data_IF_514292012456
#
_entry.id   IF_514292012456
#
_cell.length_a   1.000
_cell.length_b   1.000
_cell.length_c   1.000
_cell.angle_alpha   90.00
_cell.angle_beta   90.00
_cell.angle_gamma   90.00
#
_symmetry.space_group_name_H-M   'P 1'
#
loop_
_entity.id
_entity.type
_entity.pdbx_description
1 polymer ?
#
# COMPACT_ATOMS: atom_id res chain seq x y z
N UNK A 1 42.82 -6.19 9.19
CA UNK A 1 41.84 -6.08 8.13
C UNK A 1 41.22 -5.19 8.29
N UNK A 2 40.79 -4.19 7.36
CA UNK A 2 39.85 -2.82 7.15
C UNK A 2 38.59 -3.06 7.77
N UNK A 3 37.93 -2.22 8.32
CA UNK A 3 36.17 -2.12 9.00
C UNK A 3 35.67 -2.83 8.10
N UNK A 4 35.05 -3.98 7.47
CA UNK A 4 34.53 -4.20 6.68
C UNK A 4 33.14 -3.11 6.91
N UNK A 5 32.76 -2.47 5.61
CA UNK A 5 32.19 -1.53 5.41
C UNK A 5 30.87 -1.92 4.87
N UNK A 6 29.86 -2.18 6.11
CA UNK A 6 28.43 -2.27 5.98
C UNK A 6 27.90 -1.37 4.76
N UNK A 7 26.62 -1.88 4.22
CA UNK A 7 25.78 -1.15 3.02
C UNK A 7 24.53 -0.30 4.49
N UNK A 8 24.05 1.10 4.41
CA UNK A 8 23.15 1.04 5.20
C UNK A 8 21.99 0.65 4.79
N UNK A 9 21.07 0.29 5.69
CA UNK A 9 19.60 -0.07 5.70
C UNK A 9 18.62 0.77 4.98
N UNK A 10 18.62 2.05 4.65
CA UNK A 10 18.27 2.92 4.05
C UNK A 10 18.60 2.65 2.44
N UNK A 11 19.78 2.54 2.25
CA UNK A 11 19.90 2.51 0.67
C UNK A 11 19.39 0.80 0.21
N UNK A 12 19.62 -0.22 0.88
CA UNK A 12 19.10 -1.18 0.94
C UNK A 12 17.58 -1.36 0.57
N UNK A 13 17.00 -1.08 1.58
CA UNK A 13 15.33 -0.41 1.36
C UNK A 13 15.31 0.37 -0.12
N UNK A 14 16.13 1.57 -0.57
CA UNK A 14 15.92 2.43 -1.78
C UNK A 14 16.22 1.14 -2.84
N UNK A 15 17.00 0.57 -2.58
CA UNK A 15 17.59 -0.59 -4.08
C UNK A 15 16.48 -1.43 -3.89
N UNK A 16 15.87 -2.04 -2.81
CA UNK A 16 15.04 -3.25 -2.75
C UNK A 16 13.17 -2.37 -3.28
N UNK A 17 13.02 -1.03 -3.04
CA UNK A 17 12.05 -0.57 -3.70
C UNK A 17 11.40 -0.49 -4.96
N UNK A 18 13.18 0.06 -5.50
CA UNK A 18 13.43 0.19 -7.42
C UNK A 18 13.30 -0.99 -7.64
N UNK A 19 13.94 -1.87 -7.36
CA UNK A 19 13.96 -3.57 -7.78
C UNK A 19 12.39 -4.18 -7.99
N UNK A 20 11.81 -3.98 -6.61
CA UNK A 20 10.47 -4.37 -6.54
C UNK A 20 9.48 -3.26 -7.78
N UNK A 21 9.82 -2.04 -8.14
CA UNK A 21 8.76 -1.23 -8.80
C UNK A 21 9.45 -1.91 -10.20
N UNK A 22 10.47 -2.24 -10.91
CA UNK A 22 10.81 -2.53 -12.25
C UNK A 22 10.69 -4.19 -12.12
N UNK A 23 10.21 -4.75 -11.24
CA UNK A 23 9.54 -6.26 -10.98
C UNK A 23 7.96 -6.25 -11.07
N UNK A 24 7.33 -5.35 -11.02
CA UNK A 24 5.84 -5.47 -10.96
C UNK A 24 5.91 -3.95 -12.24
N UNK A 25 6.51 -3.57 -12.87
CA UNK A 25 6.30 -2.84 -13.93
C UNK A 25 6.42 -4.21 -15.04
N UNK A 26 7.12 -5.23 -15.11
CA UNK A 26 7.35 -6.27 -15.87
C UNK A 26 6.58 -7.51 -15.99
N UNK A 27 5.56 -7.40 -14.53
CA UNK A 27 4.39 -7.91 -14.45
C UNK A 27 3.22 -7.72 -15.10
N UNK A 28 3.10 -6.46 -14.51
CA UNK A 28 1.75 -5.61 -14.75
C UNK A 28 1.93 -4.66 -16.05
N UNK A 29 2.18 -4.45 -16.73
CA UNK A 29 2.39 -3.45 -17.98
C UNK A 29 1.17 -2.35 -18.05
N UNK A 30 0.42 -2.87 -17.45
CA UNK A 30 -0.48 -1.32 -17.19
C UNK A 30 -0.03 -0.48 -16.02
N UNK A 31 0.94 -1.28 -15.03
CA UNK A 31 1.49 -0.43 -13.88
C UNK A 31 2.12 1.04 -14.94
N UNK A 32 3.38 0.54 -15.77
CA UNK A 32 4.62 1.57 -16.26
C UNK A 32 3.14 2.32 -16.89
N UNK A 33 1.91 2.21 -17.16
CA UNK A 33 1.42 3.11 -18.05
C UNK A 33 0.90 4.48 -17.00
N UNK A 34 -0.03 3.57 -16.18
CA UNK A 34 0.14 4.73 -14.08
C UNK A 34 1.10 5.38 -13.86
N UNK A 35 2.09 4.62 -13.93
CA UNK A 35 3.46 5.45 -13.58
C UNK A 35 3.68 7.18 -14.16
N UNK A 36 3.86 6.82 -16.16
CA UNK A 36 3.92 7.91 -16.60
C UNK A 36 2.77 8.56 -16.52
N UNK A 37 1.65 7.85 -16.63
CA UNK A 37 0.00 9.45 -16.49
C UNK A 37 0.25 10.07 -15.12
N UNK A 38 0.88 9.49 -13.68
CA UNK A 38 0.96 9.92 -12.30
C UNK A 38 2.16 11.29 -12.61
N UNK A 39 3.50 11.00 -13.56
CA UNK A 39 4.47 11.64 -13.93
C UNK A 39 4.01 12.81 -14.60
N UNK A 40 3.14 12.32 -15.54
CA UNK A 40 2.72 13.83 -16.61
C UNK A 40 1.70 14.40 -15.45
N UNK A 41 0.47 14.09 -15.01
CA UNK A 41 -0.05 14.81 -13.74
C UNK A 41 0.70 15.72 -12.84
N UNK A 42 1.88 14.83 -12.06
CA UNK A 42 2.64 16.12 -11.20
C UNK A 42 3.31 16.83 -11.85
N UNK A 43 3.77 16.69 -13.40
CA UNK A 43 4.77 17.72 -13.91
C UNK A 43 3.60 19.00 -14.02
N UNK A 44 2.91 18.84 -14.67
CA UNK A 44 1.47 19.84 -14.97
C UNK A 44 1.35 20.57 -13.87
N UNK A 45 0.78 20.10 -12.72
CA UNK A 45 0.49 20.44 -11.71
C UNK A 45 1.42 21.04 -11.13
N UNK A 46 2.77 20.84 -10.78
CA UNK A 46 3.82 21.78 -10.79
C UNK A 46 3.86 22.85 -11.27
N UNK A 47 3.49 22.90 -12.61
CA UNK A 47 4.02 23.93 -13.38
C UNK A 47 2.53 24.81 -13.35
N UNK A 48 1.93 24.47 -13.08
CA UNK A 48 0.07 25.19 -13.05
C UNK A 48 0.45 25.83 -11.84
N UNK A 49 0.97 25.61 -10.60
CA UNK A 49 1.01 26.09 -9.27
C UNK A 49 2.15 26.25 -8.54
N UNK A 50 2.73 27.38 -8.91
CA UNK A 50 3.73 27.71 -8.29
C UNK A 50 3.84 27.80 -6.95
N UNK A 51 3.05 27.94 -6.37
CA UNK A 51 2.57 28.18 -4.58
C UNK A 51 3.63 26.96 -4.40
N UNK A 52 2.21 24.99 -5.15
CA UNK A 52 2.56 24.41 -4.78
C UNK A 52 4.41 23.76 -4.72
N UNK A 53 4.61 23.97 -6.16
CA UNK A 53 6.18 24.01 -6.27
C UNK A 53 7.04 24.06 -5.15
N UNK A 54 6.91 26.04 -5.01
CA UNK A 54 8.03 26.17 -3.87
C UNK A 54 7.47 25.75 -2.88
N UNK A 55 6.07 25.07 -2.05
CA UNK A 55 5.89 24.65 -0.99
C UNK A 55 6.73 23.01 -0.87
N UNK A 56 6.93 22.23 -2.12
CA UNK A 56 7.65 21.10 -1.72
C UNK A 56 9.00 20.96 -2.40
N UNK A 57 9.37 21.84 -2.71
CA UNK A 57 11.04 22.53 -3.09
C UNK A 57 11.13 22.50 -1.34
N UNK A 58 11.12 23.78 -0.72
CA UNK A 58 10.97 23.54 0.38
C UNK A 58 10.81 22.65 2.07
N UNK A 59 9.96 21.59 1.73
CA UNK A 59 9.85 20.20 2.33
C UNK A 59 10.70 19.02 1.93
N UNK A 60 11.61 19.40 0.64
CA UNK A 60 12.33 18.53 0.08
C UNK A 60 11.30 17.29 -0.36
N UNK A 61 10.17 17.42 -0.89
CA UNK A 61 8.97 16.35 -1.61
C UNK A 61 9.01 16.36 -2.76
N UNK A 62 9.64 17.06 -3.65
CA UNK A 62 9.44 17.01 -5.20
C UNK A 62 10.59 15.44 -5.90
N UNK A 63 11.55 15.64 -4.73
CA UNK A 63 12.85 14.31 -5.20
C UNK A 63 11.33 12.91 -4.85
N UNK A 64 10.80 12.95 -4.01
CA UNK A 64 10.01 11.68 -3.15
C UNK A 64 8.78 11.79 -3.85
N UNK A 65 8.27 12.88 -5.07
CA UNK A 65 6.87 12.12 -6.38
C UNK A 65 7.77 10.90 -6.99
N UNK A 66 8.57 11.32 -7.42
CA UNK A 66 8.68 9.86 -8.14
C UNK A 66 9.17 8.18 -7.11
N UNK A 67 9.17 8.31 -5.90
CA UNK A 67 9.31 7.28 -5.00
C UNK A 67 8.14 6.52 -5.05
N UNK A 68 8.33 5.35 -5.48
CA UNK A 68 7.50 4.15 -4.77
C UNK A 68 6.79 4.40 -3.22
N UNK A 69 5.98 4.09 -3.15
CA UNK A 69 5.39 5.14 -1.62
C UNK A 69 5.17 3.91 -0.44
N UNK A 70 3.83 2.74 -1.28
CA UNK A 70 3.62 1.56 -0.67
C UNK A 70 3.60 0.54 -1.26
N UNK A 71 3.39 -1.11 -0.77
CA UNK A 71 2.84 -1.83 -1.25
C UNK A 71 2.12 -2.37 -0.62
N UNK A 72 1.45 -3.58 -0.98
CA UNK A 72 1.13 -4.62 -0.19
C UNK A 72 1.12 -6.02 -0.51
N UNK A 73 1.09 -6.66 0.82
CA UNK A 73 1.33 -8.59 0.53
C UNK A 73 0.72 -9.10 1.66
N UNK A 74 0.45 -10.63 1.09
CA UNK A 74 -0.59 -11.20 2.05
C UNK A 74 -0.25 -12.58 2.45
N UNK A 75 -0.02 -12.71 3.74
CA UNK A 75 0.89 -14.00 4.34
C UNK A 75 -0.29 -14.91 4.83
N UNK A 76 -0.20 -16.56 4.98
CA UNK A 76 -0.80 -17.35 5.51
C UNK A 76 -0.84 -17.05 6.90
N UNK A 77 0.73 -17.53 7.54
CA UNK A 77 0.93 -17.75 9.09
C UNK A 77 1.32 -16.73 9.90
N UNK A 78 1.44 -17.21 10.88
CA UNK A 78 2.08 -16.25 11.73
C UNK A 78 4.17 -15.96 11.63
N UNK A 79 4.34 -17.68 11.45
CA UNK A 79 5.74 -17.65 10.69
C UNK A 79 6.01 -16.74 9.45
N UNK A 80 5.40 -16.86 8.20
CA UNK A 80 5.84 -15.77 7.55
C UNK A 80 5.71 -14.55 7.85
N UNK A 81 4.64 -14.02 8.40
CA UNK A 81 5.11 -13.15 8.96
C UNK A 81 5.92 -12.35 9.87
N UNK A 82 6.45 -13.50 10.64
CA UNK A 82 7.55 -13.35 11.66
C UNK A 82 8.71 -13.24 11.15
N UNK A 83 8.73 -14.11 10.06
CA UNK A 83 10.38 -13.98 9.12
C UNK A 83 9.93 -12.66 8.30
N UNK A 84 9.46 -11.81 7.35
CA UNK A 84 8.90 -10.73 6.76
C UNK A 84 9.86 -9.79 7.63
N UNK A 85 9.19 -10.22 8.91
CA UNK A 85 9.48 -8.51 9.97
C UNK A 85 11.14 -9.03 10.10
N UNK A 86 11.72 -10.09 9.82
CA UNK A 86 13.54 -9.84 9.96
C UNK A 86 13.75 -9.34 8.76
N UNK A 87 12.81 -10.12 7.22
CA UNK A 87 13.55 -9.36 6.07
C UNK A 87 13.54 -8.01 6.25
N UNK A 88 12.38 -7.13 6.52
CA UNK A 88 12.13 -5.80 6.60
C UNK A 88 13.36 -5.55 7.63
N UNK A 89 13.71 -5.96 8.73
CA UNK A 89 14.50 -5.33 9.83
C UNK A 89 16.26 -4.95 8.68
N UNK A 90 16.36 -5.51 7.95
CA UNK A 90 17.62 -5.78 7.08
C UNK A 90 17.51 -4.26 6.30
N UNK A 91 16.46 -3.87 6.32
CA UNK A 91 16.18 -2.52 5.48
C UNK A 91 15.88 -1.16 6.70
N UNK A 92 15.76 -1.25 7.68
CA UNK A 92 15.63 -0.40 8.70
C UNK A 92 13.79 -0.44 8.56
N UNK A 93 13.07 -1.55 8.21
CA UNK A 93 12.03 -1.17 8.24
C UNK A 93 11.54 -1.85 9.77
N UNK A 94 10.91 -1.41 10.49
CA UNK A 94 10.08 -2.02 11.87
C UNK A 94 8.45 -1.69 11.37
N UNK A 95 7.80 -2.88 12.16
CA UNK A 95 6.06 -3.00 12.07
C UNK A 95 5.19 -1.89 12.92
N UNK A 96 4.60 -0.97 12.26
CA UNK A 96 3.85 0.15 12.91
C UNK A 96 2.18 -0.05 12.00
N UNK A 97 1.68 0.41 13.35
CA UNK A 97 0.52 -0.09 13.50
C UNK A 97 -0.06 -1.13 13.93
N UNK A 98 -1.87 -1.37 14.16
CA UNK A 98 -2.39 -3.15 14.12
C UNK A 98 -3.69 -2.52 13.40
N UNK A 99 -4.00 -3.62 12.29
CA UNK A 99 -5.55 -3.07 12.06
C UNK A 99 -6.34 -4.23 11.63
N UNK A 100 -7.26 -4.72 12.65
CA UNK A 100 -8.11 -5.78 12.43
C UNK A 100 -9.01 -5.60 11.59
N UNK A 101 -9.39 -5.83 10.18
CA UNK A 101 -10.30 -6.02 9.14
C UNK A 101 -11.30 -7.04 8.93
N UNK A 102 -11.78 -7.79 9.84
CA UNK A 102 -12.63 -8.20 10.28
C UNK A 102 -13.89 -8.02 10.31
N UNK A 103 -13.83 -6.75 11.09
CA UNK A 103 -15.11 -6.52 11.20
C UNK A 103 -15.76 -5.23 10.21
N UNK A 104 -14.62 -4.97 8.51
CA UNK A 104 -15.06 -4.90 7.35
C UNK A 104 -15.10 -5.99 6.63
N UNK A 105 -15.49 -7.19 6.65
CA UNK A 105 -15.76 -8.45 6.00
C UNK A 105 -14.56 -9.18 5.75
N UNK A 106 -13.44 -8.64 5.74
CA UNK A 106 -12.11 -9.00 5.23
C UNK A 106 -11.42 -9.63 6.11
N UNK A 107 -11.06 -11.40 6.05
CA UNK A 107 -10.29 -12.25 6.78
C UNK A 107 -9.01 -11.77 7.49
N UNK A 108 -8.64 -10.54 7.19
CA UNK A 108 -7.15 -10.31 7.58
C UNK A 108 -6.79 -10.05 9.08
N UNK A 109 -6.06 -9.73 9.87
CA UNK A 109 -5.09 -8.92 10.31
C UNK A 109 -3.74 -8.01 9.87
N UNK A 110 -3.82 -6.42 9.92
CA UNK A 110 -2.66 -6.11 9.16
C UNK A 110 -1.50 -5.62 9.73
N UNK A 111 -0.45 -5.14 9.40
CA UNK A 111 0.48 -4.15 10.45
C UNK A 111 0.96 -2.98 8.89
N UNK A 112 1.78 -2.30 9.16
CA UNK A 112 2.30 -1.69 8.08
C UNK A 112 4.07 -1.86 8.42
N UNK A 113 5.02 -2.36 7.27
CA UNK A 113 6.24 -2.13 7.71
C UNK A 113 6.89 -0.74 6.89
N UNK A 114 7.56 0.00 7.77
CA UNK A 114 8.31 1.40 7.26
C UNK A 114 9.42 1.49 8.38
N UNK A 115 10.10 2.36 7.26
CA UNK A 115 11.36 3.38 8.79
C UNK A 115 10.58 4.15 9.30
N UNK A 116 10.61 4.40 10.47
CA UNK A 116 10.61 5.58 11.33
C UNK A 116 11.20 6.57 11.68
N UNK A 117 12.05 6.96 11.32
CA UNK A 117 13.24 8.25 11.83
C UNK A 117 12.99 8.82 10.52
N UNK A 118 13.14 10.61 10.85
CA UNK A 118 12.45 11.51 9.55
C UNK A 118 14.03 11.15 8.55
N UNK A 119 15.05 11.27 8.97
CA UNK A 119 15.86 10.79 7.92
C UNK A 119 15.97 10.13 7.06
N UNK A 120 15.94 8.47 7.20
CA UNK A 120 15.21 7.59 6.66
C UNK A 120 13.87 7.67 5.87
N UNK A 121 13.13 8.27 6.34
CA UNK A 121 11.90 8.32 5.83
C UNK A 121 11.92 9.23 4.51
N UNK A 122 12.83 10.47 4.54
CA UNK A 122 13.37 11.26 3.44
C UNK A 122 14.42 10.47 2.71
N UNK A 123 15.36 9.79 2.89
CA UNK A 123 15.87 8.70 2.09
C UNK A 123 14.78 7.83 1.57
N UNK A 124 14.46 7.25 1.85
CA UNK A 124 13.39 6.23 1.52
C UNK A 124 12.21 6.13 2.23
N UNK A 125 11.40 6.49 1.27
CA UNK A 125 9.77 6.57 2.13
C UNK A 125 8.88 5.56 2.10
N UNK A 126 9.42 4.40 1.38
CA UNK A 126 8.97 2.84 0.69
C UNK A 126 8.69 2.18 1.91
N UNK A 127 7.07 1.38 2.00
CA UNK A 127 6.41 0.74 2.99
C UNK A 127 5.56 -0.49 2.13
N UNK A 128 5.64 -1.36 3.13
CA UNK A 128 4.43 -2.45 2.83
C UNK A 128 3.10 -2.51 3.73
N UNK A 129 2.25 -3.16 3.60
CA UNK A 129 0.92 -3.32 4.55
C UNK A 129 1.24 -4.48 4.22
N UNK A 130 1.69 -5.72 4.91
CA UNK A 130 1.28 -6.84 5.41
C UNK A 130 0.18 -7.69 5.97
N UNK A 131 -0.72 -8.29 5.41
CA UNK A 131 -1.75 -9.05 5.90
C UNK A 131 -1.72 -10.15 6.28
N UNK A 132 -2.11 -10.82 7.31
CA UNK A 132 -1.65 -12.13 8.26
C UNK A 132 -3.44 -12.67 7.64
N UNK A 133 -3.56 -13.59 7.34
CA UNK A 133 -4.99 -14.47 7.17
C UNK A 133 -5.36 -15.01 8.40
N UNK A 134 -6.39 -14.85 8.80
CA UNK A 134 -7.18 -15.01 9.90
C UNK A 134 -7.51 -16.53 9.29
N UNK A 135 -7.58 -17.69 9.79
CA UNK A 135 -7.80 -19.16 9.39
C UNK A 135 -9.47 -19.50 10.47
N UNK A 136 -9.14 -18.94 10.82
CA UNK A 136 -10.11 -18.98 12.44
C UNK A 136 -11.78 -18.66 11.98
N UNK A 137 -11.46 -17.79 10.95
CA UNK A 137 -12.74 -16.92 10.44
C UNK A 137 -12.98 -18.11 9.04
N UNK A 138 -12.80 -18.99 8.28
CA UNK A 138 -12.85 -19.75 7.65
C UNK A 138 -14.30 -20.99 8.11
N UNK A 139 -15.16 -20.71 7.84
CA UNK A 139 -16.46 -21.10 8.50
C UNK A 139 -16.86 -22.70 8.50
N UNK A 140 -16.35 -23.51 7.67
CA UNK A 140 -16.03 -24.45 7.52
C UNK A 140 -14.76 -25.58 7.68
N UNK A 141 -15.07 -26.26 8.85
CA UNK A 141 -14.06 -26.77 9.79
C UNK A 141 -13.01 -27.42 8.69
N UNK A 142 -13.53 -28.23 8.20
CA UNK A 142 -12.61 -29.35 7.34
C UNK A 142 -12.04 -28.63 6.30
N UNK A 143 -12.50 -27.49 5.24
CA UNK A 143 -11.87 -26.67 4.61
C UNK A 143 -10.79 -25.49 5.34
N UNK A 144 -10.67 -24.93 6.69
CA UNK A 144 -9.99 -24.29 7.42
C UNK A 144 -8.52 -25.30 7.98
N UNK A 145 -9.01 -26.82 8.01
CA UNK A 145 -8.31 -27.45 8.40
C UNK A 145 -7.22 -27.47 7.08
N UNK A 146 -7.37 -28.26 5.55
CA UNK A 146 -6.97 -28.12 4.24
C UNK A 146 -5.99 -26.84 4.45
N UNK A 147 -6.63 -25.66 4.40
CA UNK A 147 -5.54 -24.59 4.50
C UNK A 147 -4.47 -24.35 5.33
N UNK A 148 -5.18 -24.86 6.20
CA UNK A 148 -3.84 -24.37 7.30
C UNK A 148 -3.03 -25.69 6.91
N UNK A 149 -3.21 -26.76 6.65
CA UNK A 149 -2.04 -28.29 6.13
C UNK A 149 -1.46 -27.71 4.88
N UNK A 150 -1.77 -27.15 3.58
CA UNK A 150 -1.45 -26.40 2.50
C UNK A 150 -0.66 -25.68 2.95
N UNK A 151 -0.76 -24.61 3.94
CA UNK A 151 -0.11 -23.18 4.32
C UNK A 151 1.34 -23.93 5.31
N UNK A 152 1.50 -25.24 5.88
CA UNK A 152 1.58 -25.02 6.88
C UNK A 152 3.00 -25.83 6.10
N UNK A 153 2.95 -26.27 4.77
CA UNK A 153 4.53 -27.10 3.65
C UNK A 153 4.78 -26.42 3.05
N UNK A 154 3.87 -24.84 3.08
CA UNK A 154 4.84 -23.88 2.21
C UNK A 154 5.79 -23.34 2.34
N UNK A 155 7.20 -22.88 1.57
CA UNK A 155 8.18 -22.24 2.36
C UNK A 155 7.98 -21.01 1.14
N UNK A 156 7.78 -19.70 1.45
CA UNK A 156 8.09 -18.49 0.85
C UNK A 156 9.40 -17.84 0.63
N UNK A 157 9.92 -17.83 1.23
CA UNK A 157 11.49 -17.68 1.28
C UNK A 157 12.67 -18.38 0.87
N UNK A 158 13.71 -18.40 -0.16
CA UNK A 158 14.35 -18.82 -0.24
C UNK A 158 15.65 -19.01 0.79
N UNK A 159 16.46 -20.20 0.62
CA UNK A 159 17.30 -20.26 1.52
C UNK A 159 18.30 -19.72 1.94
N UNK A 160 18.60 -18.86 0.78
CA UNK A 160 19.96 -17.91 0.68
C UNK A 160 19.41 -16.69 1.15
N UNK A 161 18.04 -15.89 1.14
CA UNK A 161 17.60 -15.13 1.72
C UNK A 161 17.36 -15.17 3.26
N UNK A 162 17.14 -16.23 3.81
CA UNK A 162 16.94 -16.48 5.13
C UNK A 162 18.66 -17.05 5.82
N UNK A 163 19.40 -17.19 5.19
CA UNK A 163 20.73 -17.20 5.18
C UNK A 163 21.27 -15.41 5.50
N UNK A 164 21.16 -14.75 4.07
CA UNK A 164 21.46 -13.52 4.44
C UNK A 164 21.16 -12.20 5.51
N UNK A 165 19.78 -13.25 5.74
CA UNK A 165 18.91 -12.13 7.31
C UNK A 165 20.02 -12.85 8.86
N UNK A 166 19.81 -14.07 8.46
CA UNK A 166 21.02 -14.48 9.37
C UNK A 166 22.68 -14.05 9.93
N UNK A 167 23.24 -14.05 8.64
CA UNK A 167 24.47 -13.10 8.86
C UNK A 167 24.62 -11.48 9.12
N UNK A 168 23.04 -10.63 8.46
CA UNK A 168 23.13 -9.42 8.94
C UNK A 168 22.53 -9.45 10.53
N UNK A 169 21.91 -10.38 11.11
CA UNK A 169 21.44 -10.22 12.54
C UNK A 169 22.85 -10.30 13.38
N UNK A 170 23.47 -11.45 12.83
CA UNK A 170 24.87 -11.80 13.76
C UNK A 170 26.39 -10.68 13.54
N UNK A 171 26.38 -10.37 12.37
CA UNK A 171 27.32 -9.75 11.91
C UNK A 171 26.95 -8.03 11.81
N UNK A 172 25.51 -7.27 12.46
CA UNK A 172 25.16 -6.34 12.35
C UNK A 172 25.05 -5.44 10.84
N UNK A 173 25.29 -6.47 10.08
CA UNK A 173 25.32 -5.53 8.54
C UNK A 173 25.59 -6.49 7.15
N UNK A 174 24.95 -6.70 6.28
CA UNK A 174 25.84 -6.79 4.95
C UNK A 174 26.81 -5.70 4.32
N UNK A 175 27.60 -6.58 3.48
CA UNK A 175 28.66 -5.87 2.57
C UNK A 175 27.88 -5.49 1.25
N UNK A 176 28.57 -5.22 0.24
CA UNK A 176 27.98 -4.58 -0.63
C UNK A 176 27.14 -5.96 -1.42
N UNK A 177 28.38 -6.68 -1.96
CA UNK A 177 27.98 -8.04 -2.35
C UNK A 177 26.46 -9.06 -1.68
N UNK A 178 26.74 -9.06 -0.39
CA UNK A 178 25.26 -9.69 0.66
C UNK A 178 24.33 -8.88 0.23
N UNK A 179 24.38 -7.08 0.45
CA UNK A 179 23.16 -6.66 0.10
C UNK A 179 22.43 -6.18 -0.91
N UNK A 180 22.85 -6.59 -2.25
CA UNK A 180 22.63 -6.57 -3.62
C UNK A 180 22.17 -8.28 -3.90
N UNK A 181 22.80 -9.46 -3.76
CA UNK A 181 22.20 -10.76 -2.94
C UNK A 181 20.53 -10.79 -1.82
N UNK A 182 21.38 -10.12 -0.95
CA UNK A 182 19.38 -10.63 -0.49
C UNK A 182 18.66 -9.47 -1.35
N UNK A 183 18.51 -8.14 -1.53
CA UNK A 183 17.71 -7.62 -2.51
C UNK A 183 16.98 -8.83 -3.53
N UNK A 184 18.16 -9.84 -4.11
CA UNK A 184 17.28 -10.25 -5.62
C UNK A 184 16.69 -11.57 -4.73
N UNK A 185 17.27 -11.67 -3.94
CA UNK A 185 16.92 -13.27 -3.33
C UNK A 185 15.77 -12.70 -2.43
N UNK A 186 15.52 -11.80 -1.86
CA UNK A 186 14.15 -11.28 -0.94
C UNK A 186 12.83 -10.79 -1.94
N UNK A 187 13.17 -10.64 -3.22
CA UNK A 187 12.10 -10.59 -4.21
C UNK A 187 11.29 -11.51 -4.77
N UNK A 188 11.93 -12.81 -4.67
CA UNK A 188 11.19 -14.14 -4.92
C UNK A 188 10.14 -14.45 -4.23
N UNK A 189 9.96 -13.80 -3.10
CA UNK A 189 8.66 -13.57 -2.30
C UNK A 189 7.78 -13.56 -2.18
N UNK A 190 8.35 -11.51 -3.04
CA UNK A 190 7.15 -10.74 -3.68
C UNK A 190 6.22 -11.33 -5.24
N UNK A 191 7.21 -12.15 -6.55
CA UNK A 191 6.67 -12.44 -7.27
C UNK A 191 5.50 -12.97 -7.73
N UNK A 192 4.74 -12.81 -8.77
CA UNK A 192 3.58 -13.74 -9.42
C UNK A 192 3.83 -15.13 -9.73
N UNK A 193 2.78 -15.91 -9.11
CA UNK A 193 2.79 -17.18 -9.63
C UNK A 193 1.92 -17.75 -10.21
N UNK A 194 1.84 -18.27 -11.68
CA UNK A 194 1.05 -18.68 -12.74
C UNK A 194 0.79 -19.91 -12.35
N UNK A 195 0.95 -20.67 -11.34
CA UNK A 195 0.97 -22.03 -11.04
C UNK A 195 0.23 -21.93 -9.99
N UNK A 196 -1.06 -22.37 -9.77
CA UNK A 196 -1.99 -22.56 -8.29
C UNK A 196 -1.70 -24.28 -7.95
N UNK A 197 -1.56 -24.41 -6.23
CA UNK A 197 -0.51 -25.69 -5.63
C UNK A 197 -2.04 -25.94 -5.16
N UNK A 198 -3.47 -26.01 -5.55
CA UNK A 198 -4.62 -26.80 -5.57
C UNK A 198 -5.32 -27.27 -6.92
N UNK A 199 -6.27 -27.75 -6.85
CA UNK A 199 -7.29 -28.12 -7.90
C UNK A 199 -8.21 -26.92 -7.75
N UNK A 200 -8.90 -27.26 -8.49
CA UNK A 200 -9.72 -25.72 -9.05
C UNK A 200 -11.13 -26.28 -8.35
N UNK A 201 -11.64 -27.56 -7.63
CA UNK A 201 -12.34 -27.65 -6.91
C UNK A 201 -11.86 -26.82 -5.13
N UNK A 202 -10.41 -27.24 -4.97
CA UNK A 202 -10.24 -26.92 -3.87
C UNK A 202 -9.95 -25.03 -3.69
N UNK A 203 -9.61 -24.48 -4.85
CA UNK A 203 -9.97 -23.17 -5.21
C UNK A 203 -10.81 -22.55 -5.02
N UNK A 204 -12.34 -22.91 -5.48
CA UNK A 204 -13.66 -22.64 -5.81
C UNK A 204 -13.94 -22.28 -4.55
N UNK A 205 -14.07 -23.73 -3.35
CA UNK A 205 -14.50 -23.76 -2.29
C UNK A 205 -13.82 -22.71 -1.31
N UNK A 206 -12.24 -21.74 -1.59
CA UNK A 206 -11.89 -21.18 -0.71
C UNK A 206 -12.24 -19.85 -1.30
N UNK A 207 -12.46 -19.84 -2.76
CA UNK A 207 -12.94 -18.69 -2.86
C UNK A 207 -14.36 -18.32 -2.81
N UNK A 208 -14.86 -19.25 -2.60
CA UNK A 208 -16.39 -18.84 -1.96
C UNK A 208 -16.32 -18.17 -0.72
N UNK A 209 -16.02 -18.68 0.33
CA UNK A 209 -15.76 -18.05 1.88
C UNK A 209 -15.16 -16.96 1.44
N UNK A 210 -14.02 -16.55 0.43
CA UNK A 210 -14.11 -14.80 0.67
C UNK A 210 -12.56 -15.13 -0.45
N UNK A 211 -12.53 -14.48 -1.63
CA UNK A 211 -11.15 -14.93 -2.80
C UNK A 211 -10.23 -14.40 -2.43
N UNK A 212 -9.92 -13.38 -0.94
CA UNK A 212 -8.47 -13.32 -0.66
C UNK A 212 -8.09 -14.73 0.28
N UNK A 213 -9.02 -15.45 0.83
CA UNK A 213 -8.51 -16.77 1.15
C UNK A 213 -8.10 -17.51 0.26
N UNK A 214 -8.54 -17.89 -0.80
CA UNK A 214 -7.77 -18.21 -2.22
C UNK A 214 -6.87 -17.52 -2.88
N UNK A 215 -6.62 -16.12 -2.77
CA UNK A 215 -5.30 -15.28 -3.22
C UNK A 215 -4.29 -15.76 -1.91
N UNK A 216 -4.33 -15.97 -0.59
CA UNK A 216 -3.66 -16.65 0.40
C UNK A 216 -2.56 -17.70 -0.11
N UNK A 217 -4.21 -18.90 0.27
CA UNK A 217 -3.58 -20.22 0.08
C UNK A 217 -3.22 -20.94 -0.60
N UNK A 218 -3.91 -20.54 -1.99
CA UNK A 218 -4.13 -21.55 -3.20
C UNK A 218 -2.74 -21.53 -4.07
N UNK A 219 -1.65 -21.00 -3.90
CA UNK A 219 -0.31 -20.50 -4.28
C UNK A 219 1.16 -20.92 -3.74
N UNK A 220 2.05 -20.93 -4.32
CA UNK A 220 3.28 -21.59 -3.82
C UNK A 220 3.75 -20.34 -2.64
N UNK A 221 3.59 -19.22 -3.17
CA UNK A 221 4.24 -18.20 -2.15
C UNK A 221 2.89 -16.50 -2.29
N UNK A 222 3.32 -15.95 -1.30
CA UNK A 222 2.59 -14.11 -1.75
C UNK A 222 2.99 -13.80 -2.63
N UNK A 223 2.60 -12.57 -3.48
CA UNK A 223 3.07 -11.69 -4.71
C UNK A 223 2.41 -10.27 -3.78
N UNK A 224 3.36 -9.16 -4.49
CA UNK A 224 2.93 -7.86 -4.13
C UNK A 224 1.61 -7.90 -5.13
N UNK A 225 0.37 -7.77 -4.27
CA UNK A 225 -0.70 -6.89 -4.83
C UNK A 225 -0.84 -5.44 -5.62
N UNK A 226 0.05 -4.32 -5.05
CA UNK A 226 -0.14 -3.29 -5.51
C UNK A 226 0.81 -2.61 -5.31
N UNK A 227 1.28 -1.72 -6.19
CA UNK A 227 2.46 -0.52 -5.38
C UNK A 227 1.88 0.77 -6.39
N UNK A 228 1.73 1.74 -5.17
CA UNK A 228 0.79 2.93 -4.77
C UNK A 228 2.06 3.81 -5.06
N UNK A 229 1.78 4.90 -6.29
CA UNK A 229 2.91 6.04 -6.46
C UNK A 229 1.70 7.14 -5.92
N UNK A 230 2.40 8.13 -5.58
CA UNK A 230 1.68 9.52 -5.11
C UNK A 230 1.18 10.74 -6.59
N UNK A 231 0.21 10.76 -6.79
CA UNK A 231 -0.21 12.32 -7.25
C UNK A 231 -0.16 13.62 -6.97
N UNK A 232 -0.29 14.58 -7.74
CA UNK A 232 -0.67 15.89 -6.83
C UNK A 232 -2.35 16.19 -6.99
N UNK A 233 -2.74 15.53 -8.47
CA UNK A 233 -4.39 15.50 -8.37
C UNK A 233 -4.79 14.00 -9.01
N UNK A 234 -5.00 13.86 -7.80
CA UNK A 234 -5.95 12.58 -8.11
C UNK A 234 -7.17 12.33 -9.42
N UNK A 235 -8.25 13.36 -8.67
CA UNK A 235 -9.09 13.38 -10.07
C UNK A 235 -8.69 13.28 -11.99
N UNK A 236 -7.58 14.05 -12.07
CA UNK A 236 -6.77 13.84 -13.28
C UNK A 236 -6.40 12.77 -13.53
N UNK A 237 -5.78 11.89 -12.59
CA UNK A 237 -5.22 10.24 -12.86
C UNK A 237 -6.42 9.84 -12.95
N UNK A 238 -7.57 9.91 -12.25
CA UNK A 238 -8.56 8.69 -12.44
C UNK A 238 -9.63 9.25 -13.96
N UNK A 239 -9.95 9.99 -14.30
CA UNK A 239 -10.31 10.80 -15.73
C UNK A 239 -9.55 10.10 -16.55
N UNK A 240 -8.29 10.55 -16.28
CA UNK A 240 -7.71 9.90 -17.49
C UNK A 240 -6.69 8.36 -18.49
N UNK A 241 -7.14 7.76 -16.68
CA UNK A 241 -7.52 6.17 -16.88
C UNK A 241 -8.23 5.41 -17.85
N UNK A 242 -9.39 6.06 -18.41
CA UNK A 242 -10.15 5.34 -18.63
C UNK A 242 -9.67 5.46 -20.45
N UNK A 243 -8.82 6.81 -20.58
CA UNK A 243 -8.23 6.98 -22.23
C UNK A 243 -6.98 6.09 -22.29
N UNK A 244 -6.56 5.79 -21.15
CA UNK A 244 -5.43 5.08 -21.04
C UNK A 244 -5.67 2.94 -20.97
N UNK A 245 -6.94 2.69 -21.20
CA UNK A 245 -7.46 1.84 -21.17
C UNK A 245 -7.29 0.83 -19.71
N UNK A 246 -7.34 1.89 -18.55
CA UNK A 246 -7.38 1.42 -17.43
C UNK A 246 -8.72 1.33 -16.84
N UNK A 247 -10.27 0.85 -16.19
CA UNK A 247 -11.05 0.81 -16.21
C UNK A 247 -11.36 1.74 -14.20
N UNK A 248 -11.40 2.42 -14.32
CA UNK A 248 -10.91 2.93 -12.67
C UNK A 248 -12.16 2.27 -11.65
N UNK A 249 -11.86 2.28 -10.66
CA UNK A 249 -12.84 2.08 -9.37
C UNK A 249 -13.96 3.38 -9.47
N UNK A 250 -15.13 3.55 -9.10
CA UNK A 250 -16.14 4.46 -9.31
C UNK A 250 -16.63 5.39 -8.88
N UNK A 251 -15.65 5.56 -7.79
CA UNK A 251 -15.11 6.51 -6.74
C UNK A 251 -13.37 6.72 -6.14
N UNK A 252 -13.33 8.08 -5.94
CA UNK A 252 -12.21 7.84 -5.52
C UNK A 252 -12.36 7.82 -3.82
N UNK A 253 -11.51 7.40 -3.37
CA UNK A 253 -11.83 7.04 -1.49
C UNK A 253 -11.60 7.95 -0.58
N UNK A 254 -11.85 8.03 -0.22
CA UNK A 254 -11.61 9.66 1.05
C UNK A 254 -12.37 10.68 1.16
N UNK A 255 -11.90 11.47 1.43
CA UNK A 255 -12.71 12.85 1.09
C UNK A 255 -12.68 14.34 -0.07
N UNK A 256 -13.95 14.57 -0.68
CA UNK A 256 -13.99 15.28 -1.43
C UNK A 256 -13.00 16.26 -1.91
N UNK A 257 -12.26 16.57 -2.98
CA UNK A 257 -10.97 17.38 -3.66
C UNK A 257 -11.78 18.91 -2.36
N UNK A 258 -10.51 19.12 -2.31
CA UNK A 258 -10.67 19.84 -1.34
C UNK A 258 -9.53 21.02 -1.45
N UNK A 259 -9.26 22.82 -1.16
CA UNK A 259 -8.52 23.55 -1.32
C UNK A 259 -7.31 22.95 -0.44
N UNK A 260 -7.49 22.88 0.88
CA UNK A 260 -6.95 22.63 1.81
C UNK A 260 -6.86 20.71 2.33
N UNK A 261 -5.97 20.09 0.96
CA UNK A 261 -6.43 18.58 1.22
C UNK A 261 -6.17 18.13 2.47
N UNK A 262 -6.60 16.65 2.90
CA UNK A 262 -6.84 16.23 3.88
C UNK A 262 -6.66 14.65 4.24
N UNK A 263 -5.89 14.03 5.19
CA UNK A 263 -5.20 12.81 4.87
C UNK A 263 -5.46 11.89 3.91
N UNK A 264 -5.82 10.74 2.97
CA UNK A 264 -5.46 10.23 2.06
C UNK A 264 -6.98 10.13 0.99
N UNK A 265 -6.45 10.40 -0.20
CA UNK A 265 -7.80 10.08 -1.29
C UNK A 265 -6.89 9.29 -2.34
N UNK A 266 -7.58 8.09 -2.43
CA UNK A 266 -7.49 6.70 -2.91
C UNK A 266 -8.04 5.94 -4.08
N UNK A 267 -7.31 5.78 -5.33
CA UNK A 267 -8.37 4.90 -6.35
C UNK A 267 -7.16 3.69 -6.83
N UNK A 268 -8.02 3.07 -7.68
CA UNK A 268 -7.16 2.20 -8.30
C UNK A 268 -7.56 1.75 -9.59
N UNK A 269 -7.21 1.33 -11.07
CA UNK A 269 -7.83 0.93 -11.82
C UNK A 269 -8.42 -0.75 -11.35
N UNK A 270 -9.32 -1.55 -11.85
CA UNK A 270 -9.60 -2.60 -11.38
C UNK A 270 -9.02 -3.56 -11.56
N UNK A 271 -9.14 -4.76 -10.68
CA UNK A 271 -8.03 -5.68 -10.01
C UNK A 271 -8.29 -6.48 -11.91
N UNK A 272 -6.70 -7.28 -12.27
CA UNK A 272 -6.79 -7.65 -13.63
C UNK A 272 -6.95 -8.88 -13.24
N UNK A 273 -8.08 -9.82 -14.36
CA UNK A 273 -8.05 -11.23 -14.44
C UNK A 273 -6.97 -11.76 -15.32
N UNK A 274 -6.05 -12.45 -14.31
CA UNK A 274 -4.62 -13.15 -14.73
C UNK A 274 -4.90 -14.80 -15.08
N UNK A 275 -4.47 -14.86 -15.95
CA UNK A 275 -4.25 -16.16 -16.61
C UNK A 275 -3.24 -17.16 -15.43
N UNK A 276 -3.66 -18.20 -14.78
CA UNK A 276 -3.41 -19.07 -14.06
C UNK A 276 -3.41 -20.41 -14.69
N UNK A 277 -2.67 -21.48 -14.18
CA UNK A 277 -3.08 -23.25 -13.84
C UNK A 277 -2.83 -23.75 -13.10
N UNK A 278 -4.38 -24.52 -12.82
CA UNK A 278 -4.43 -24.95 -11.99
C UNK A 278 -4.04 -26.67 -12.61
N UNK A 279 -2.86 -27.47 -11.15
CA UNK A 279 -3.05 -29.31 -11.70
C UNK A 279 -4.32 -29.84 -10.82
N UNK A 280 -4.52 -30.64 -12.02
CA UNK A 280 -5.70 -31.51 -11.64
C UNK A 280 -4.89 -33.00 -10.94
N UNK A 281 -5.80 -33.88 -9.98
CA UNK A 281 -5.09 -34.74 -9.25
C UNK A 281 -4.70 -36.05 -9.91
N UNK A 282 -4.62 -35.77 -11.28
CA UNK A 282 -4.00 -36.77 -12.49
C UNK A 282 -2.85 -36.20 -12.78
N UNK A 283 -2.77 -34.70 -12.74
CA UNK A 283 -0.93 -34.24 -12.76
C UNK A 283 -1.59 -33.10 -14.15
N UNK A 284 -2.93 -33.28 -14.56
CA UNK A 284 -2.89 -32.40 -16.24
C UNK A 284 -3.55 -30.54 -15.77
N UNK A 285 -3.28 -30.24 -16.21
CA UNK A 285 -2.63 -28.51 -16.47
C UNK A 285 -4.13 -28.13 -17.01
N UNK A 286 -4.99 -27.53 -15.70
CA UNK A 286 -6.27 -27.19 -16.20
C UNK A 286 -6.19 -25.16 -16.35
N UNK A 287 -6.30 -24.66 -17.21
CA UNK A 287 -6.35 -23.14 -17.25
C UNK A 287 -7.33 -22.68 -16.08
N UNK A 288 -7.14 -21.76 -15.95
CA UNK A 288 -8.06 -20.83 -14.93
C UNK A 288 -7.62 -19.25 -14.89
N UNK A 289 -8.68 -18.46 -14.33
CA UNK A 289 -8.35 -17.20 -13.95
C UNK A 289 -8.01 -16.75 -12.35
N UNK A 290 -7.26 -16.01 -12.32
CA UNK A 290 -7.37 -15.18 -10.95
C UNK A 290 -7.45 -13.42 -10.41
N UNK A 291 -7.50 -13.13 -9.67
CA UNK A 291 -7.67 -11.49 -10.30
C UNK A 291 -7.49 -10.99 -8.33
N UNK A 292 -6.16 -10.57 -8.63
CA UNK A 292 -5.46 -10.10 -7.01
C UNK A 292 -4.71 -8.96 -7.23
N UNK A 293 -4.17 -8.55 -8.54
CA UNK A 293 -2.83 -7.60 -8.84
C UNK A 293 -3.81 -6.22 -9.54
N UNK A 294 -3.33 -5.03 -8.67
CA UNK A 294 -4.06 -3.72 -9.16
C UNK A 294 -3.35 -2.90 -9.48
N UNK A 295 -3.49 -1.67 -10.24
CA UNK A 295 -2.83 -0.37 -9.89
C UNK A 295 -3.55 0.36 -9.21
N UNK A 296 -2.89 1.20 -7.61
CA UNK A 296 -3.64 1.74 -7.09
C UNK A 296 -2.96 3.07 -6.90
N UNK A 297 -3.51 4.69 -7.06
CA UNK A 297 -2.54 5.63 -6.83
C UNK A 297 -3.05 6.14 -5.57
N UNK A 298 -2.64 7.52 -5.19
CA UNK A 298 -2.46 7.94 -3.99
C UNK A 298 -1.88 9.62 -3.68
N UNK A 299 -3.14 10.20 -3.28
CA UNK A 299 -2.99 11.61 -3.27
C UNK A 299 -3.19 12.16 -1.51
N UNK A 300 -2.11 13.17 -1.53
CA UNK A 300 -1.96 12.85 0.50
C UNK A 300 -2.21 14.18 0.79
N UNK A 301 -3.07 14.24 1.44
CA UNK A 301 -3.37 15.79 2.24
C UNK A 301 -2.67 15.78 3.89
N UNK A 302 -3.13 16.79 4.50
CA UNK A 302 -2.87 16.97 6.09
C UNK A 302 -2.92 15.63 7.41
N UNK A 303 -2.24 15.40 7.60
CA UNK A 303 -1.99 14.23 9.06
C UNK A 303 -3.33 15.25 9.72
N UNK A 304 -4.47 15.33 10.46
CA UNK A 304 -5.38 15.00 11.53
C UNK A 304 -4.56 15.06 12.69
N UNK A 305 -5.29 15.89 13.85
CA UNK A 305 -5.26 14.96 15.29
C UNK A 305 -6.46 14.10 15.32
N UNK A 306 -6.42 14.00 16.92
CA UNK A 306 -7.92 12.86 17.24
C UNK A 306 -8.69 13.31 16.91
N UNK A 307 -9.06 14.79 17.28
CA UNK A 307 -10.28 15.36 16.78
C UNK A 307 -10.44 15.88 15.43
N UNK A 308 -9.55 16.05 14.72
CA UNK A 308 -9.91 16.91 13.38
C UNK A 308 -9.97 14.96 13.08
N UNK A 309 -9.72 14.03 12.99
CA UNK A 309 -10.13 12.31 12.78
C UNK A 309 -11.43 11.83 13.01
N UNK A 310 -11.82 12.10 14.42
CA UNK A 310 -13.18 12.28 14.92
C UNK A 310 -13.95 12.85 14.10
N UNK A 311 -13.87 14.12 13.61
CA UNK A 311 -14.98 14.96 12.84
C UNK A 311 -15.10 14.32 11.25
N UNK A 312 -13.47 13.93 10.80
CA UNK A 312 -13.72 13.39 9.49
C UNK A 312 -14.27 11.81 9.61
N UNK A 313 -14.26 11.31 10.42
CA UNK A 313 -14.95 9.37 10.67
C UNK A 313 -16.40 10.02 10.48
N UNK A 314 -17.00 11.11 11.49
CA UNK A 314 -18.31 10.86 11.31
C UNK A 314 -19.07 11.91 10.39
N UNK A 315 -18.47 12.46 9.70
CA UNK A 315 -18.63 12.74 8.44
C UNK A 315 -18.91 12.15 7.14
N UNK A 316 -17.58 11.40 6.83
CA UNK A 316 -17.38 10.46 6.00
C UNK A 316 -19.05 9.26 6.46
N UNK A 317 -18.69 8.33 7.84
CA UNK A 317 -20.17 7.50 8.42
C UNK A 317 -21.46 8.02 7.54
N UNK A 318 -21.58 9.41 7.86
CA UNK A 318 -22.65 10.34 7.29
C UNK A 318 -22.90 10.27 6.37
N UNK A 319 -22.19 10.61 5.52
CA UNK A 319 -22.44 10.39 3.86
C UNK A 319 -23.08 9.17 3.65
N UNK A 320 -22.19 8.06 4.03
CA UNK A 320 -22.24 6.53 3.73
C UNK A 320 -23.56 6.04 4.30
N UNK A 321 -23.87 6.70 5.35
CA UNK A 321 -26.05 5.97 5.93
C UNK A 321 -26.46 7.17 5.19
N UNK A 322 -25.91 8.24 4.79
CA UNK A 322 -27.08 8.97 4.02
C UNK A 322 -27.54 8.42 3.00
N UNK A 323 -26.36 7.35 2.04
CA UNK A 323 -26.58 6.91 0.58
C UNK A 323 -27.66 5.35 1.04
N UNK A 324 -26.86 5.27 1.85
CA UNK A 324 -28.40 3.65 2.43
C UNK A 324 -27.79 2.71 1.88
N UNK A 325 -26.78 2.29 0.39
CA UNK A 325 -26.52 1.41 -0.23
C UNK A 325 -25.25 1.54 -0.63
N UNK A 326 -24.17 0.20 -0.43
CA UNK A 326 -23.07 0.36 -1.45
C UNK A 326 -22.33 1.01 -2.67
N UNK A 327 -21.53 2.10 -2.38
CA UNK A 327 -21.44 2.58 -3.53
C UNK A 327 -20.84 1.67 -4.83
N UNK A 328 -21.01 2.11 -6.30
CA UNK A 328 -21.23 1.63 -7.30
C UNK A 328 -21.17 2.85 -8.65
N UNK A 329 -21.14 2.28 -9.60
CA UNK A 329 -21.30 3.13 -10.74
C UNK A 329 -22.59 4.28 -11.46
N UNK A 330 -23.59 2.91 -10.53
CA UNK A 330 -24.79 4.23 -11.04
C UNK A 330 -25.03 5.13 -10.12
N UNK A 331 -24.25 4.92 -8.70
CA UNK A 331 -24.82 5.96 -8.07
C UNK A 331 -23.20 6.82 -7.11
N UNK A 332 -22.51 7.30 -7.80
CA UNK A 332 -21.00 7.07 -7.53
C UNK A 332 -21.49 8.79 -7.53
N UNK A 333 -21.71 9.86 -8.26
CA UNK A 333 -22.26 11.21 -8.76
C UNK A 333 -23.42 11.21 -7.65
N UNK A 334 -23.96 10.76 -6.95
CA UNK A 334 -24.76 10.93 -5.87
C UNK A 334 -23.90 10.64 -4.55
N UNK A 335 -23.71 10.16 -4.72
CA UNK A 335 -22.90 9.64 -3.30
C UNK A 335 -21.45 10.82 -3.24
N UNK A 336 -20.89 11.30 -4.50
CA UNK A 336 -19.56 12.20 -3.98
C UNK A 336 -20.56 13.93 -4.03
N UNK A 337 -22.20 14.23 -4.35
CA UNK A 337 -22.44 14.94 -3.79
C UNK A 337 -22.83 14.96 -2.45
N UNK A 338 -23.39 14.07 -2.16
CA UNK A 338 -23.49 13.95 -0.79
C UNK A 338 -22.25 14.22 0.66
N UNK A 339 -21.38 13.26 -0.20
CA UNK A 339 -19.85 13.59 0.72
C UNK A 339 -19.50 14.95 0.55
N UNK A 340 -19.42 15.54 -0.69
CA UNK A 340 -19.29 16.92 -0.83
C UNK A 340 -19.70 17.88 0.21
N UNK A 341 -21.49 17.58 0.87
CA UNK A 341 -22.09 18.32 1.35
C UNK A 341 -21.83 18.19 2.72
N UNK A 342 -21.78 16.98 2.79
CA UNK A 342 -21.12 16.79 4.81
C UNK A 342 -20.20 17.27 4.98
N UNK A 343 -18.82 17.24 4.25
CA UNK A 343 -17.27 17.59 4.06
C UNK A 343 -17.74 19.37 4.05
N UNK A 344 -18.45 19.98 3.56
CA UNK A 344 -18.45 21.48 3.90
C UNK A 344 -18.65 21.80 5.76
N UNK A 345 -19.05 20.77 6.21
CA UNK A 345 -18.42 21.17 7.89
C UNK A 345 -17.21 21.03 7.81
N UNK A 346 -16.29 20.40 7.50
CA UNK A 346 -14.81 20.64 7.69
C UNK A 346 -14.47 21.81 7.41
N UNK A 347 -12.93 22.25 7.97
CA UNK A 347 -13.06 23.89 7.84
C UNK A 347 -12.25 23.58 6.38
N UNK A 348 -11.79 24.10 4.95
CA UNK A 348 -10.97 23.92 3.85
C UNK A 348 -9.99 25.23 3.35
N UNK A 349 -9.77 25.79 5.28
CA UNK A 349 -8.44 26.62 5.05
C UNK A 349 -7.50 26.16 6.37
N UNK A 350 -6.02 26.20 6.15
CA UNK A 350 -5.37 26.05 7.19
C UNK A 350 -5.20 27.07 8.61
N UNK A 351 -5.59 28.07 8.40
CA UNK A 351 -5.47 29.02 9.85
C UNK A 351 -6.40 28.37 10.72
N UNK A 352 -8.06 27.95 10.13
CA UNK A 352 -8.86 27.47 10.75
C UNK A 352 -8.71 26.22 10.98
N UNK A 353 -8.02 25.50 10.44
CA UNK A 353 -7.83 23.84 10.53
C UNK A 353 -6.65 24.19 12.24
N UNK A 354 -6.18 25.20 12.05
CA UNK A 354 -5.06 24.99 12.93
C UNK A 354 -5.87 25.70 14.17
N UNK A 355 -6.01 26.77 14.12
CA UNK A 355 -7.41 27.22 15.23
C UNK A 355 -7.93 26.15 16.00
N UNK A 356 -8.52 25.19 15.35
CA UNK A 356 -9.21 24.16 15.83
C UNK A 356 -8.83 23.15 16.15
N UNK A 357 -7.25 23.11 16.14
CA UNK A 357 -6.62 21.90 16.12
C UNK A 357 -7.18 20.55 15.58
N UNK A 358 -7.67 20.96 14.74
CA UNK A 358 -7.77 19.91 13.89
C UNK A 358 -6.56 19.01 12.77
N UNK A 359 -5.76 19.92 12.44
CA UNK A 359 -4.58 18.91 11.43
C UNK A 359 -3.37 19.31 12.81
N UNK A 360 -2.57 18.67 12.24
CA UNK A 360 -1.30 18.87 12.68
C UNK A 360 -0.08 20.06 11.77
N UNK A 361 0.94 20.60 12.21
CA UNK A 361 1.40 21.67 11.80
C UNK A 361 2.56 21.76 12.11
N UNK A 362 3.96 21.70 11.26
CA UNK A 362 5.12 22.00 11.57
C UNK A 362 5.87 23.25 10.99
N UNK A 363 6.69 23.75 11.72
CA UNK A 363 7.19 25.32 11.20
C UNK A 363 8.61 24.94 11.00
N UNK A 364 9.27 25.52 10.23
CA UNK A 364 10.53 25.72 9.50
C UNK A 364 11.26 26.93 9.61
N UNK A 365 12.48 27.09 10.01
CA UNK A 365 12.70 28.50 9.53
C UNK A 365 13.27 28.77 8.28
N UNK A 366 12.63 30.43 7.50
CA UNK A 366 12.92 30.54 6.29
C UNK A 366 14.14 32.07 6.09
N UNK A 367 15.01 31.94 5.22
CA UNK A 367 15.56 33.09 5.24
C UNK A 367 15.11 34.48 5.15
N UNK A 368 13.70 34.43 4.62
CA UNK A 368 12.84 35.58 4.75
C UNK A 368 12.58 35.88 6.28
N UNK A 369 11.56 34.86 7.11
CA UNK A 369 10.83 35.19 8.00
C UNK A 369 11.50 33.87 8.88
N UNK A 370 11.83 34.30 10.27
CA UNK A 370 12.36 33.54 11.65
C UNK A 370 11.07 31.83 11.27
N UNK A 371 10.02 32.08 10.67
CA UNK A 371 9.15 30.74 10.70
C UNK A 371 8.05 30.84 9.64
N UNK A 372 8.19 29.41 9.12
CA UNK A 372 6.81 29.36 8.01
C UNK A 372 6.53 28.33 8.76
N UNK A 373 4.57 28.43 8.72
CA UNK A 373 3.86 26.95 8.67
C UNK A 373 3.61 26.37 7.95
N UNK A 374 4.27 25.26 7.63
CA UNK A 374 4.32 24.15 6.61
C UNK A 374 3.42 23.23 7.43
N UNK A 375 2.27 22.80 6.37
CA UNK A 375 1.58 21.42 6.73
C UNK A 375 2.47 20.46 6.21
N UNK A 376 2.57 19.17 7.21
CA UNK A 376 3.32 18.32 6.84
C UNK A 376 2.16 17.13 6.57
N UNK A 377 1.70 16.73 5.63
CA UNK A 377 0.83 15.71 5.70
C UNK A 377 1.59 14.26 5.68
N UNK A 378 2.87 14.60 5.95
CA UNK A 378 3.73 13.23 5.39
C UNK A 378 4.45 12.47 6.94
N UNK A 379 4.14 13.32 8.11
CA UNK A 379 4.29 12.59 9.15
C UNK A 379 3.74 11.81 10.32
N UNK A 380 3.96 10.52 10.28
CA UNK A 380 3.21 9.48 10.99
C UNK A 380 2.24 9.06 10.96
N UNK A 381 1.55 8.37 9.87
CA UNK A 381 0.39 7.53 10.23
C UNK A 381 0.81 6.80 11.47
N UNK A 382 0.74 7.43 12.70
CA UNK A 382 0.48 6.79 13.87
C UNK A 382 -0.48 5.77 13.84
N UNK A 383 -0.08 4.69 13.66
CA UNK A 383 -1.32 3.98 13.60
C UNK A 383 -2.74 3.25 13.50
N UNK A 384 -3.02 4.23 13.17
CA UNK A 384 -4.48 4.75 13.29
C UNK A 384 -5.55 4.96 12.22
N UNK A 385 -4.94 5.72 11.01
CA UNK A 385 -5.03 5.62 9.54
C UNK A 385 -6.08 4.92 8.84
N UNK A 386 -6.11 3.47 9.00
CA UNK A 386 -6.30 2.63 7.83
C UNK A 386 -7.63 2.27 8.34
N UNK A 387 -8.70 2.63 9.11
CA UNK A 387 -9.84 1.81 9.84
C UNK A 387 -11.14 1.20 8.94
N UNK A 388 -10.69 2.42 7.73
CA UNK A 388 -12.23 2.18 6.74
C UNK A 388 -11.46 2.84 5.66
N UNK A 389 -11.08 1.65 4.53
CA UNK A 389 -11.02 1.93 3.50
C UNK A 389 -10.93 0.44 2.73
N UNK A 390 -12.12 -0.57 2.71
CA UNK A 390 -12.45 -1.17 1.57
C UNK A 390 -13.88 -1.83 2.11
#
# INVERSE_FOLDING_TARGET
>A
MPPQQFVHPDEIRAKFSSAMSDMYQTEVPLYSTLLRLVADTNTQEMVQDQKLTRHLQQTGEIERLTMERHGAIRVGTAEELKMLRRLFAVMGMVPVGYYDLAPAGVPVHSTAFRAVHETSLQACPFRVFTSLLRLELIEQPTLRQLAADILAKRTIFTPQAIKLIVQHETSGGLNRHQADDFIAQSLETFRWHHQATVSTETYQQLHDQHRLIADVVAFKGPHINHLTPRTLNIDVVQTAMAEHNMMPKAVIEGPPPRHCPILLRQTSFKALEEKIAFVSNGGQIIPGHHTARFGEIEQRGAALTAKGRNLYDHLLQSAQDQLNVPVNENNAAQYSAILSEKFSQFPDDYPTMRAEKLAFFRYFPTEKRPYHCINTGNTGNTGNDIRRTY
#
